data_IF_514655347688
#
_entry.id   IF_514655347688
#
_cell.length_a   1.000
_cell.length_b   1.000
_cell.length_c   1.000
_cell.angle_alpha   90.00
_cell.angle_beta   90.00
_cell.angle_gamma   90.00
#
_symmetry.space_group_name_H-M   'P 1'
#
loop_
_entity.id
_entity.type
_entity.pdbx_description
1 polymer ?
#
# COMPACT_ATOMS: atom_id res chain seq x y z
N UNK A 1 -0.68 -19.50 -5.52
CA UNK A 1 -0.61 -18.31 -6.26
C UNK A 1 -1.15 -17.36 -4.46
N UNK A 2 -0.72 -16.19 -4.66
CA UNK A 2 -0.63 -15.43 -3.86
C UNK A 2 -1.60 -14.71 -4.11
N UNK A 3 -2.59 -13.91 -3.26
CA UNK A 3 -4.13 -13.20 -2.91
C UNK A 3 -3.06 -11.73 -3.79
N UNK A 4 -2.19 -11.21 -3.89
CA UNK A 4 -1.56 -10.45 -4.25
C UNK A 4 -0.40 -10.30 -5.31
N UNK A 5 -0.14 -10.98 -5.95
CA UNK A 5 0.32 -11.72 -7.12
C UNK A 5 1.86 -12.00 -6.74
N UNK A 6 2.58 -11.83 -5.41
CA UNK A 6 3.80 -12.15 -4.86
C UNK A 6 3.62 -12.11 -3.60
N UNK A 7 4.28 -13.19 -2.86
CA UNK A 7 4.62 -12.63 -1.13
C UNK A 7 5.08 -11.51 -0.75
N UNK A 8 3.82 -10.85 -0.12
CA UNK A 8 4.62 -9.99 1.33
C UNK A 8 4.78 -10.03 2.36
N UNK A 9 6.27 -9.67 2.58
CA UNK A 9 6.97 -10.15 3.75
C UNK A 9 5.97 -9.50 4.88
N UNK A 10 6.26 -9.47 6.54
CA UNK A 10 5.90 -9.25 7.57
C UNK A 10 6.68 -8.01 7.61
N UNK A 11 7.49 -7.37 6.87
CA UNK A 11 8.29 -6.10 7.44
C UNK A 11 7.89 -5.09 6.55
N UNK A 12 7.00 -5.37 5.21
CA UNK A 12 6.36 -3.98 4.57
C UNK A 12 4.83 -4.34 4.70
N UNK A 13 4.62 -4.79 6.24
CA UNK A 13 2.67 -4.79 6.23
C UNK A 13 3.47 -3.73 7.47
N UNK A 14 1.93 -2.87 7.95
CA UNK A 14 2.18 -2.08 8.99
C UNK A 14 0.56 -2.29 9.51
N UNK A 15 0.55 -1.94 10.56
CA UNK A 15 -0.95 -1.84 11.59
C UNK A 15 -0.90 -0.23 12.02
N UNK A 16 -1.33 0.47 11.15
CA UNK A 16 -1.92 1.71 11.30
C UNK A 16 -2.30 1.95 12.42
N UNK A 17 -2.27 2.80 13.76
CA UNK A 17 -3.01 3.00 15.21
C UNK A 17 -3.30 4.22 15.06
N UNK A 18 -2.75 5.27 15.46
CA UNK A 18 -3.03 6.54 15.95
C UNK A 18 -3.35 7.59 14.18
N UNK A 19 -2.43 7.22 13.49
CA UNK A 19 -2.63 7.89 12.25
C UNK A 19 -3.41 7.65 11.54
N UNK A 20 -4.29 9.85 11.67
CA UNK A 20 -5.37 9.86 11.54
C UNK A 20 -5.69 10.68 10.04
N UNK A 21 -4.27 11.24 9.35
CA UNK A 21 -4.29 11.57 8.76
C UNK A 21 -3.61 11.53 7.55
N UNK A 22 -3.55 11.97 5.97
CA UNK A 22 -3.38 11.11 4.98
C UNK A 22 -2.16 11.61 5.18
N UNK A 23 -1.13 12.62 5.66
CA UNK A 23 0.14 12.72 5.61
C UNK A 23 0.75 12.22 6.89
N UNK A 24 0.11 11.61 8.03
CA UNK A 24 0.96 10.78 8.81
C UNK A 24 0.98 8.82 8.20
N UNK A 25 0.21 8.98 7.49
CA UNK A 25 -0.20 7.50 6.95
C UNK A 25 0.84 7.42 5.82
N UNK A 26 1.00 8.42 4.82
CA UNK A 26 1.84 8.15 3.95
C UNK A 26 3.28 8.01 4.75
N UNK A 27 3.76 9.19 5.61
CA UNK A 27 5.01 8.76 6.30
C UNK A 27 5.24 7.12 6.32
N UNK A 28 3.94 6.87 6.85
CA UNK A 28 4.27 5.37 8.21
C UNK A 28 4.72 4.13 6.93
N UNK A 29 3.66 4.57 5.86
CA UNK A 29 4.15 3.58 4.25
C UNK A 29 5.72 3.74 3.89
N UNK A 30 5.85 4.91 4.07
CA UNK A 30 7.11 5.30 3.42
C UNK A 30 8.47 4.65 4.74
N UNK A 31 8.07 4.91 6.22
CA UNK A 31 8.76 4.27 6.98
C UNK A 31 9.01 2.28 6.54
N UNK A 32 8.01 1.28 6.45
CA UNK A 32 7.25 0.43 5.84
C UNK A 32 8.51 -0.06 5.15
N UNK A 33 8.42 0.41 4.23
CA UNK A 33 9.15 0.44 2.43
C UNK A 33 10.42 0.26 2.12
N UNK A 34 10.66 1.38 3.13
CA UNK A 34 12.00 1.63 3.32
C UNK A 34 12.80 0.28 4.19
N UNK A 35 12.06 -0.59 4.86
CA UNK A 35 12.70 -1.62 5.90
C UNK A 35 12.61 -2.61 4.78
N UNK A 36 12.68 -2.69 3.84
CA UNK A 36 12.35 -3.97 2.26
C UNK A 36 13.77 -3.60 1.67
N UNK A 37 14.63 -2.26 1.97
CA UNK A 37 15.85 -1.99 1.50
C UNK A 37 15.79 -2.15 -0.45
N UNK A 38 14.45 -2.28 -0.61
CA UNK A 38 14.36 -2.25 -2.20
C UNK A 38 14.27 -0.23 -2.73
N UNK A 39 14.05 0.34 -1.87
CA UNK A 39 14.22 2.19 -1.93
C UNK A 39 15.65 2.47 -1.79
N UNK A 40 16.30 2.82 -2.89
CA UNK A 40 17.77 3.55 -2.38
C UNK A 40 17.91 5.07 -2.36
N UNK A 41 16.82 5.59 -2.34
CA UNK A 41 16.91 7.14 -1.98
C UNK A 41 15.59 7.65 -1.09
N UNK A 42 15.46 7.44 0.00
CA UNK A 42 14.65 8.03 0.63
C UNK A 42 13.65 9.37 0.39
N UNK A 43 14.20 10.55 0.19
CA UNK A 43 14.12 11.76 0.16
C UNK A 43 13.83 11.32 -1.44
N UNK A 44 13.76 11.25 -2.13
CA UNK A 44 13.30 10.73 -3.68
C UNK A 44 11.68 9.94 -4.01
N UNK A 45 11.57 9.09 -2.74
CA UNK A 45 10.63 8.15 -2.90
C UNK A 45 9.53 9.18 -2.11
N UNK A 46 9.81 9.95 -1.33
CA UNK A 46 8.70 10.43 -0.31
C UNK A 46 8.38 11.75 -1.48
N UNK A 47 9.44 12.56 -2.00
CA UNK A 47 9.00 13.87 -2.74
C UNK A 47 8.33 12.96 -3.92
N UNK A 48 8.73 11.89 -4.64
CA UNK A 48 7.80 11.36 -5.77
C UNK A 48 6.06 11.01 -4.72
N UNK A 49 6.24 10.24 -4.18
CA UNK A 49 4.77 9.69 -3.62
C UNK A 49 3.96 10.85 -3.06
N UNK A 50 3.87 11.89 -2.40
CA UNK A 50 3.77 13.34 -1.91
C UNK A 50 3.28 14.09 -3.61
N UNK A 51 4.38 14.08 -4.26
CA UNK A 51 3.73 15.09 -5.33
C UNK A 51 2.42 14.19 -6.62
N UNK A 52 2.97 12.92 -6.07
CA UNK A 52 1.69 12.12 -7.04
C UNK A 52 0.51 12.12 -6.28
N UNK A 53 1.01 11.83 -5.09
CA UNK A 53 -0.83 12.14 -4.08
C UNK A 53 -1.19 13.53 -4.19
N UNK A 54 -0.54 14.68 -4.50
CA UNK A 54 -1.57 16.32 -4.34
C UNK A 54 -2.14 16.12 -5.76
N UNK A 55 -2.03 15.88 -7.11
CA UNK A 55 -2.76 15.72 -8.01
C UNK A 55 -4.03 15.40 -7.75
N UNK A 56 -4.09 14.13 -7.19
CA UNK A 56 -5.31 13.49 -6.98
C UNK A 56 -5.38 11.96 -5.92
N UNK A 57 -6.29 12.27 -4.90
CA UNK A 57 -6.33 10.80 -4.06
C UNK A 57 -6.38 9.96 -4.43
N UNK A 58 -5.70 8.89 -4.49
CA UNK A 58 -5.78 7.31 -4.77
C UNK A 58 -6.56 6.83 -3.81
N UNK A 59 -7.47 7.19 -2.64
CA UNK A 59 -8.14 6.58 -2.11
C UNK A 59 -10.38 6.68 -2.26
N UNK A 60 -10.21 5.32 -2.14
CA UNK A 60 -11.69 5.18 -2.84
C UNK A 60 -12.31 4.04 -2.34
N UNK A 61 -13.80 3.83 -1.50
CA UNK A 61 -14.53 2.85 -0.90
C UNK A 61 -13.25 2.15 -0.30
N UNK A 62 -13.04 2.95 1.02
CA UNK A 62 -12.12 2.38 2.23
C UNK A 62 -10.36 1.63 1.68
N UNK A 63 -10.23 1.63 0.25
CA UNK A 63 -8.69 1.68 -0.20
C UNK A 63 -8.34 2.76 -0.68
N UNK A 64 -6.76 2.96 -0.57
CA UNK A 64 -5.86 3.70 -1.37
C UNK A 64 -4.65 2.90 -1.58
N UNK A 65 -4.67 3.32 -2.83
CA UNK A 65 -3.64 2.83 -4.05
C UNK A 65 -2.51 3.50 -4.36
N UNK A 66 -1.49 4.42 -3.30
CA UNK A 66 -0.44 5.25 -4.12
C UNK A 66 0.69 4.39 -4.43
N UNK A 67 1.21 4.84 -5.47
CA UNK A 67 2.29 4.43 -6.32
C UNK A 67 2.92 5.40 -6.63
N UNK A 68 5.01 4.65 -7.05
CA UNK A 68 5.48 5.60 -7.00
C UNK A 68 5.93 4.72 -8.63
N UNK A 69 6.79 5.53 -9.25
CA UNK A 69 7.76 4.70 -10.20
C UNK A 69 8.96 5.95 -10.36
N UNK A 70 9.92 5.28 -10.22
CA UNK A 70 11.55 5.97 -10.30
C UNK A 70 12.86 4.84 -10.01
N UNK A 71 13.57 5.40 -10.81
CA UNK A 71 14.72 4.43 -10.81
C UNK A 71 15.14 4.32 -9.33
N UNK A 72 15.26 4.94 -8.19
CA UNK A 72 15.75 4.66 -7.52
C UNK A 72 15.06 3.52 -6.36
N UNK A 73 14.48 2.68 -6.98
CA UNK A 73 13.19 1.63 -6.59
C UNK A 73 14.40 0.30 -7.37
N UNK A 74 14.77 -0.50 -6.62
CA UNK A 74 15.48 -1.90 -7.19
C UNK A 74 14.63 -2.61 -7.87
N UNK A 75 13.70 -3.26 -7.25
CA UNK A 75 12.41 -4.17 -7.73
C UNK A 75 11.37 -4.10 -7.06
N UNK A 76 10.45 -4.16 -8.05
CA UNK A 76 8.74 -4.13 -7.90
C UNK A 76 8.40 -4.46 -6.71
N UNK A 77 7.81 -3.34 -5.20
CA UNK A 77 8.19 -3.81 -4.15
C UNK A 77 6.12 -3.06 -3.48
N UNK A 78 5.65 -4.21 -2.71
CA UNK A 78 4.42 -3.38 -2.25
C UNK A 78 4.07 -3.19 -1.05
N UNK A 79 3.88 -2.06 0.04
CA UNK A 79 4.00 -1.71 1.45
C UNK A 79 2.36 -1.82 1.27
N UNK A 80 1.91 -2.95 2.67
CA UNK A 80 0.12 -3.08 3.20
C UNK A 80 0.46 -1.69 4.37
N UNK A 81 -0.36 -1.75 4.38
CA UNK A 81 -1.06 -0.60 5.54
C UNK A 81 -2.43 -0.40 5.68
N UNK A 82 -2.68 -1.21 7.36
CA UNK A 82 -4.48 -1.59 7.66
C UNK A 82 -4.38 -0.89 8.98
N UNK A 83 -5.87 -0.14 8.94
CA UNK A 83 -6.01 0.80 9.83
C UNK A 83 -7.71 0.64 10.62
N UNK A 84 -7.73 -0.24 11.73
CA UNK A 84 -9.15 -0.15 12.12
C UNK A 84 -10.08 0.69 12.17
N UNK A 85 -9.33 1.82 12.60
CA UNK A 85 -10.16 3.47 13.21
C UNK A 85 -10.53 4.06 11.35
N UNK A 86 -9.84 4.01 10.27
CA UNK A 86 -9.88 4.71 9.14
C UNK A 86 -9.03 5.69 9.33
N UNK A 87 -8.32 6.25 8.21
CA UNK A 87 -7.59 7.22 7.68
C UNK A 87 -8.46 7.81 7.04
N UNK A 88 -8.45 9.59 7.55
CA UNK A 88 -8.90 10.95 6.55
C UNK A 88 -8.07 11.05 5.74
N UNK A 89 -7.62 10.34 4.09
CA UNK A 89 -7.06 10.29 3.48
C UNK A 89 -7.14 10.88 2.16
N UNK A 90 -8.15 11.38 2.30
CA UNK A 90 -8.84 13.02 1.23
C UNK A 90 -9.16 11.95 0.15
N UNK A 91 -9.97 10.99 0.41
CA UNK A 91 -10.50 9.98 -0.94
C UNK A 91 -11.34 10.67 -1.65
N UNK A 92 -11.53 10.27 -2.77
CA UNK A 92 -12.40 10.29 -3.53
C UNK A 92 -14.02 10.44 -3.37
N UNK A 93 -14.30 9.60 -2.55
CA UNK A 93 -15.94 10.05 -2.16
C UNK A 93 -16.31 10.16 -0.43
N UNK A 94 -14.97 10.84 0.26
CA UNK A 94 -15.02 11.30 1.22
C UNK A 94 -14.58 10.39 2.43
N UNK A 95 -14.70 8.85 2.22
CA UNK A 95 -15.21 7.76 3.41
C UNK A 95 -13.64 7.48 3.67
N UNK A 96 -13.28 7.40 5.12
CA UNK A 96 -12.30 6.61 5.57
C UNK A 96 -11.71 6.02 4.96
N UNK A 97 -10.02 5.70 4.85
CA UNK A 97 -9.41 4.70 4.61
C UNK A 97 -9.16 3.46 5.08
N UNK A 98 -9.29 2.14 5.30
CA UNK A 98 -8.74 1.28 6.14
C UNK A 98 -7.75 0.42 5.36
N UNK A 99 -7.41 0.07 4.35
CA UNK A 99 -5.72 -0.85 3.89
C UNK A 99 -5.58 0.39 2.79
N UNK A 100 -4.37 0.51 2.67
CA UNK A 100 -3.54 1.55 1.74
C UNK A 100 -2.60 -0.04 1.44
N UNK A 101 -2.24 0.12 -0.41
CA UNK A 101 -1.31 -0.59 -0.84
C UNK A 101 -0.80 0.40 -1.75
N UNK A 102 0.93 0.60 -0.90
CA UNK A 102 1.61 1.18 -1.60
C UNK A 102 2.26 0.23 -2.42
N UNK A 103 2.10 1.21 -4.22
CA UNK A 103 3.03 0.27 -4.89
C UNK A 103 4.47 0.94 -4.93
N UNK A 104 5.53 0.57 -4.94
CA UNK A 104 7.21 1.17 -5.05
C UNK A 104 7.44 0.55 -6.03
N UNK A 105 7.39 1.09 -7.60
CA UNK A 105 8.14 0.45 -9.10
C UNK A 105 9.37 0.96 -9.64
N UNK A 106 10.32 0.25 -9.80
CA UNK A 106 11.36 1.06 -10.90
C UNK A 106 10.71 1.15 -11.82
N UNK A 107 11.57 3.09 -12.40
CA UNK A 107 11.12 3.11 -13.55
C UNK A 107 11.48 1.80 -14.59
N UNK A 108 10.37 2.15 -16.31
CA UNK A 108 10.26 1.18 -16.67
C UNK A 108 9.48 0.07 -16.82
N UNK A 109 9.05 -0.31 -15.20
CA UNK A 109 7.71 -1.59 -15.16
C UNK A 109 6.81 -1.73 -15.10
N UNK A 110 6.35 -0.28 -16.40
CA UNK A 110 5.24 -0.29 -16.41
C UNK A 110 4.04 -1.46 -16.90
N UNK A 111 4.89 -2.85 -17.51
CA UNK A 111 3.71 -3.78 -17.88
C UNK A 111 3.43 -4.33 -16.45
N UNK A 112 4.60 -4.71 -15.70
CA UNK A 112 4.73 -5.31 -14.67
C UNK A 112 3.75 -4.53 -13.49
N UNK A 113 3.65 -3.45 -13.12
CA UNK A 113 2.87 -2.76 -12.38
C UNK A 113 1.36 -2.59 -13.01
N UNK A 114 0.85 -2.80 -14.16
CA UNK A 114 -0.12 -2.72 -14.63
C UNK A 114 -0.90 -4.30 -14.49
N UNK A 115 0.04 -5.55 -14.34
CA UNK A 115 -0.58 -6.92 -13.95
C UNK A 115 -0.63 -6.70 -12.50
N UNK A 116 0.43 -6.27 -11.68
CA UNK A 116 0.23 -6.30 -10.14
C UNK A 116 -1.11 -5.30 -10.13
N UNK A 117 -1.39 -4.54 -10.02
CA UNK A 117 -2.45 -3.65 -9.75
C UNK A 117 -3.70 -4.00 -9.94
N UNK A 118 -3.99 -4.66 -11.34
CA UNK A 118 -4.94 -5.64 -11.74
C UNK A 118 -5.21 -6.83 -10.25
N UNK A 119 -4.45 -7.21 -10.43
CA UNK A 119 -4.18 -8.52 -9.46
C UNK A 119 -4.67 -8.08 -8.22
N UNK A 120 -3.90 -7.18 -7.75
CA UNK A 120 -4.34 -6.49 -6.00
C UNK A 120 -5.83 -5.89 -6.22
N UNK A 121 -6.51 -5.41 -7.40
CA UNK A 121 -7.61 -4.90 -7.43
C UNK A 121 -8.18 -5.83 -7.21
N UNK A 122 -8.37 -7.44 -7.99
CA UNK A 122 -9.42 -7.96 -7.83
C UNK A 122 -9.46 -8.85 -6.21
N UNK A 123 -8.05 -9.06 -6.15
CA UNK A 123 -8.59 -9.21 -4.29
C UNK A 123 -8.90 -8.28 -3.56
N UNK A 124 -8.95 -7.19 -3.62
CA UNK A 124 -9.50 -5.85 -2.68
C UNK A 124 -11.12 -5.91 -3.27
N UNK A 125 -11.67 -6.17 -4.16
CA UNK A 125 -12.97 -6.11 -4.80
C UNK A 125 -13.67 -7.30 -3.91
N UNK A 126 -12.67 -8.24 -4.00
CA UNK A 126 -13.01 -10.25 -3.16
C UNK A 126 -13.98 -9.33 -1.83
N UNK A 127 -15.09 -9.81 -2.28
CA UNK A 127 -16.39 -9.89 -1.05
C UNK A 127 -15.28 -10.14 0.75
N UNK A 128 -15.28 -9.52 1.51
CA UNK A 128 -14.79 -9.74 3.00
C UNK A 128 -13.55 -9.66 2.95
N UNK A 129 -12.92 -9.77 1.73
CA UNK A 129 -10.98 -9.33 1.73
C UNK A 129 -10.75 -8.44 3.07
N UNK A 130 -11.33 -7.19 2.67
CA UNK A 130 -10.72 -6.07 2.96
C UNK A 130 -10.91 -6.20 4.45
N UNK A 131 -12.45 -6.71 4.98
CA UNK A 131 -12.82 -7.03 6.15
C UNK A 131 -12.04 -7.68 6.86
N UNK A 132 -11.30 -8.91 6.52
CA UNK A 132 -10.50 -9.91 6.75
C UNK A 132 -8.69 -9.18 7.32
N UNK A 133 -8.34 -8.54 6.30
CA UNK A 133 -7.55 -7.54 6.98
C UNK A 133 -7.39 -6.58 8.12
N UNK A 134 -8.40 -6.02 7.73
CA UNK A 134 -9.09 -5.07 8.97
C UNK A 134 -9.07 -5.56 10.42
N UNK A 135 -9.49 -7.08 10.19
CA UNK A 135 -9.84 -7.72 11.61
C UNK A 135 -8.43 -8.69 12.40
N UNK A 136 -7.38 -8.29 11.18
CA UNK A 136 -5.87 -9.08 12.04
C UNK A 136 -5.43 -8.06 13.05
N UNK A 137 -4.43 -8.26 13.79
CA UNK A 137 -4.42 -7.86 14.92
C UNK A 137 -2.81 -8.10 14.66
N UNK A 138 -2.39 -8.27 13.93
CA UNK A 138 -0.50 -7.93 13.65
C UNK A 138 -0.31 -8.12 12.29
N UNK A 139 1.20 -8.04 11.79
CA UNK A 139 1.18 -8.10 10.68
C UNK A 139 1.64 -9.46 10.02
N UNK A 140 2.30 -10.38 10.92
CA UNK A 140 1.96 -11.63 10.41
C UNK A 140 0.47 -12.23 10.06
N UNK A 141 -0.19 -12.06 10.92
CA UNK A 141 -1.89 -12.42 10.58
C UNK A 141 -2.09 -12.00 9.26
N UNK A 142 -1.82 -10.61 9.24
CA UNK A 142 -2.34 -9.77 7.51
C UNK A 142 -1.82 -10.56 6.58
N UNK A 143 -0.04 -10.89 6.82
CA UNK A 143 0.70 -11.69 5.59
C UNK A 143 0.16 -12.92 5.49
N UNK A 144 -0.26 -13.47 6.32
CA UNK A 144 -1.45 -14.88 6.35
C UNK A 144 -2.57 -14.77 5.21
N UNK A 145 -2.92 -13.34 5.46
CA UNK A 145 -4.35 -13.58 4.83
C UNK A 145 -3.73 -12.93 3.10
N UNK A 146 -2.87 -12.33 3.02
CA UNK A 146 -2.19 -11.48 1.89
C UNK A 146 -1.45 -12.88 0.94
N UNK A 147 -0.86 -13.65 1.65
CA UNK A 147 -0.39 -14.57 0.95
C UNK A 147 -1.10 -15.87 0.95
N UNK A 148 -2.53 -15.96 0.82
CA UNK A 148 -3.23 -17.45 0.86
C UNK A 148 -3.07 -17.68 -0.76
N UNK A 149 -3.16 -18.78 -1.10
CA UNK A 149 -3.12 -19.16 -2.51
C UNK A 149 -4.65 -19.15 -3.21
#
# INVERSE_FOLDING_TARGET
MFAFGKEIPTNAIRILGDESSKFDALERMIDTVMTTNMVTDRAAFRKALFDREAIRSTGFRGVAIPHVRIDEIKEPTLGVGVSKRGIDFEALDGEPVNVIVLFAMPSGSDKEYLGLLAQVMMSLRTEGFCEQLVACDSPADIAAVLNQP
#
